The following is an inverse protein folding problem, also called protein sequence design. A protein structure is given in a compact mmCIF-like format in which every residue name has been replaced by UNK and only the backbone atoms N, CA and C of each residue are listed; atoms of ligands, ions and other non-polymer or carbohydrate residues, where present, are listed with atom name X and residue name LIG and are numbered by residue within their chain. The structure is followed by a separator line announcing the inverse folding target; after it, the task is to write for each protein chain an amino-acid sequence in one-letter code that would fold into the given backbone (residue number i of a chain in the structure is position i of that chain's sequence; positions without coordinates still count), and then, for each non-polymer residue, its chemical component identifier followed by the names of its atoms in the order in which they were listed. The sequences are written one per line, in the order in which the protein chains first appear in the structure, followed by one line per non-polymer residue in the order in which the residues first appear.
data_IF_576631824601
#
_entry.id   IF_576631824601
#
_cell.length_a   1.000
_cell.length_b   1.000
_cell.length_c   1.000
_cell.angle_alpha   90.00
_cell.angle_beta   90.00
_cell.angle_gamma   90.00
#
_symmetry.space_group_name_H-M   'P 1'
#
loop_
_entity.id
_entity.type
_entity.pdbx_description
1 polymer ?
#
# COMPACT_ATOMS: atom_id res chain seq x y z
N UNK A 1 -1.65 -29.90 6.50
CA UNK A 1 -3.23 -28.63 6.74
C UNK A 1 -4.34 -28.44 5.71
N UNK A 2 -3.83 -27.84 4.66
CA UNK A 2 -5.04 -27.25 3.77
C UNK A 2 -5.97 -28.91 3.25
N UNK A 3 -4.76 -30.00 2.63
CA UNK A 3 -5.65 -30.88 2.25
C UNK A 3 -7.27 -31.31 3.54
N UNK A 4 -6.47 -31.47 4.74
CA UNK A 4 -7.17 -32.14 6.01
C UNK A 4 -8.57 -30.72 6.00
N UNK A 5 -8.17 -29.45 5.79
CA UNK A 5 -9.23 -28.69 5.44
C UNK A 5 -10.33 -28.73 4.89
N UNK A 6 -9.84 -28.84 3.44
CA UNK A 6 -10.67 -29.31 2.47
C UNK A 6 -11.45 -30.51 2.42
N UNK A 7 -10.98 -31.31 3.25
CA UNK A 7 -11.73 -32.58 3.12
C UNK A 7 -12.59 -32.73 4.63
N UNK A 8 -12.51 -31.57 5.59
CA UNK A 8 -13.35 -31.50 6.55
C UNK A 8 -14.68 -30.66 5.75
N UNK A 9 -14.49 -29.58 5.46
CA UNK A 9 -15.42 -28.89 5.07
C UNK A 9 -16.23 -29.67 3.89
N UNK A 10 -15.90 -30.35 3.07
CA UNK A 10 -16.62 -31.06 1.69
C UNK A 10 -17.04 -32.58 2.83
N UNK A 11 -16.66 -32.72 3.94
CA UNK A 11 -17.64 -33.93 4.72
C UNK A 11 -19.04 -33.42 5.08
N UNK A 12 -18.48 -31.72 5.25
CA UNK A 12 -19.69 -31.44 6.30
C UNK A 12 -20.69 -30.63 4.95
N UNK A 13 -20.17 -30.38 4.05
CA UNK A 13 -21.29 -29.87 3.01
C UNK A 13 -21.61 -31.62 2.77
N UNK A 14 -21.41 -32.46 2.59
CA UNK A 14 -21.92 -34.08 2.02
C UNK A 14 -23.57 -34.01 3.50
N UNK A 15 -23.00 -33.80 5.04
CA UNK A 15 -23.78 -33.93 5.84
C UNK A 15 -24.86 -32.93 5.82
N UNK A 16 -25.03 -32.09 4.85
CA UNK A 16 -25.85 -31.03 4.84
C UNK A 16 -26.78 -31.03 3.12
N UNK A 17 -26.40 -31.84 2.47
CA UNK A 17 -26.62 -32.28 1.28
C UNK A 17 -28.10 -32.47 1.47
N UNK A 18 -29.28 -31.96 0.50
CA UNK A 18 -30.64 -32.62 0.34
C UNK A 18 -31.24 -32.15 1.33
N UNK A 19 -30.45 -31.17 3.02
CA UNK A 19 -31.70 -30.50 4.14
C UNK A 19 -31.54 -29.19 3.25
N UNK A 20 -33.16 -28.85 3.32
CA UNK A 20 -33.46 -27.57 2.59
C UNK A 20 -34.42 -26.60 3.48
N UNK A 21 -33.65 -26.51 4.54
CA UNK A 21 -34.07 -25.50 5.58
C UNK A 21 -33.41 -24.17 5.66
N UNK A 22 -33.87 -22.77 5.94
CA UNK A 22 -32.92 -21.72 5.71
C UNK A 22 -31.87 -21.64 6.38
N UNK A 23 -32.09 -21.66 7.30
CA UNK A 23 -30.29 -22.07 8.68
C UNK A 23 -29.59 -23.12 7.41
N UNK A 24 -30.26 -24.06 7.02
CA UNK A 24 -28.69 -24.92 6.73
C UNK A 24 -28.19 -24.22 5.36
N UNK A 25 -29.19 -23.36 4.59
CA UNK A 25 -28.75 -22.41 3.28
C UNK A 25 -27.76 -21.40 3.52
N UNK A 26 -27.86 -21.03 4.98
CA UNK A 26 -26.89 -20.28 4.91
C UNK A 26 -25.20 -20.59 5.87
N UNK A 27 -25.46 -21.75 6.21
CA UNK A 27 -24.28 -22.81 6.62
C UNK A 27 -23.90 -23.06 5.35
N UNK A 28 -24.68 -23.71 4.39
CA UNK A 28 -23.51 -24.18 2.99
C UNK A 28 -23.03 -22.99 2.28
N UNK A 29 -24.00 -22.04 2.32
CA UNK A 29 -23.43 -20.78 1.69
C UNK A 29 -21.61 -20.26 2.17
N UNK A 30 -21.71 -20.43 3.99
CA UNK A 30 -20.30 -20.16 4.38
C UNK A 30 -19.16 -20.94 4.60
N UNK A 31 -20.06 -22.23 3.84
CA UNK A 31 -19.07 -23.29 3.58
C UNK A 31 -18.46 -23.43 2.15
N UNK A 32 -19.17 -23.34 1.75
CA UNK A 32 -18.71 -23.18 0.08
C UNK A 32 -17.77 -21.69 0.01
N UNK A 33 -17.79 -20.26 0.89
CA UNK A 33 -16.41 -19.29 1.21
C UNK A 33 -16.26 -19.39 1.54
N UNK A 34 -15.79 -20.35 2.59
CA UNK A 34 -14.23 -21.14 3.27
C UNK A 34 -13.46 -21.51 2.34
N UNK A 35 -14.06 -22.77 1.13
CA UNK A 35 -13.60 -23.32 0.18
C UNK A 35 -13.10 -22.34 -0.59
N UNK A 36 -13.81 -21.41 -1.04
CA UNK A 36 -13.26 -20.72 -2.02
C UNK A 36 -12.24 -19.99 -1.82
N UNK A 37 -12.16 -19.33 -0.40
CA UNK A 37 -10.81 -18.59 0.12
C UNK A 37 -9.85 -19.52 0.32
N UNK A 38 -9.83 -21.26 0.72
CA UNK A 38 -8.83 -22.24 0.84
C UNK A 38 -7.96 -21.57 -0.78
N UNK A 39 -9.03 -22.37 -1.79
CA UNK A 39 -8.63 -22.56 -3.25
C UNK A 39 -7.85 -21.33 -3.30
N UNK A 40 -8.59 -20.41 -3.05
CA UNK A 40 -7.58 -18.87 -3.26
C UNK A 40 -5.90 -18.51 -2.93
N UNK A 41 -6.36 -19.58 -1.52
CA UNK A 41 -4.69 -19.45 -0.59
C UNK A 41 -4.22 -20.48 -1.57
N UNK A 42 -4.38 -21.54 -1.46
CA UNK A 42 -3.70 -22.55 -2.29
C UNK A 42 -3.22 -22.17 -3.71
N UNK A 43 -3.85 -21.08 -5.09
CA UNK A 43 -3.38 -20.75 -5.54
C UNK A 43 -2.69 -19.15 -5.72
N UNK A 44 -2.68 -18.81 -4.49
CA UNK A 44 -1.84 -17.61 -4.81
C UNK A 44 -0.38 -17.86 -5.13
N UNK A 45 -0.29 -16.90 -5.76
CA UNK A 45 1.64 -17.05 -6.45
C UNK A 45 1.78 -17.85 -7.72
N UNK A 46 0.58 -18.80 -8.01
CA UNK A 46 0.78 -19.58 -9.27
C UNK A 46 -0.24 -18.64 -10.68
N UNK A 47 0.33 -19.34 -11.76
CA UNK A 47 0.11 -19.22 -12.81
C UNK A 47 -1.56 -18.94 -12.54
N UNK A 48 -2.09 -17.97 -13.61
CA UNK A 48 -3.08 -17.34 -13.26
C UNK A 48 -4.05 -18.92 -13.90
N UNK A 49 -5.02 -19.52 -12.93
CA UNK A 49 -6.56 -20.50 -12.94
C UNK A 49 -7.15 -19.67 -13.24
N UNK A 50 -7.54 -20.07 -14.63
CA UNK A 50 -9.04 -19.21 -15.24
C UNK A 50 -10.54 -19.78 -14.80
N UNK A 51 -10.28 -21.34 -14.44
CA UNK A 51 -11.78 -21.50 -13.52
C UNK A 51 -11.55 -20.93 -12.15
N UNK A 52 -10.87 -20.81 -11.22
CA UNK A 52 -10.66 -20.27 -10.18
C UNK A 52 -11.25 -18.22 -10.19
N UNK A 53 -10.70 -18.01 -11.35
CA UNK A 53 -10.62 -16.50 -11.97
C UNK A 53 -12.93 -16.72 -12.17
N UNK A 54 -13.11 -17.45 -12.83
CA UNK A 54 -14.68 -17.39 -13.15
C UNK A 54 -15.29 -17.56 -12.39
N UNK A 55 -14.76 -18.49 -10.90
CA UNK A 55 -15.59 -19.09 -9.93
C UNK A 55 -15.31 -17.78 -8.79
N UNK A 56 -14.71 -17.02 -8.60
CA UNK A 56 -14.50 -16.07 -7.67
C UNK A 56 -15.42 -14.45 -8.61
N UNK A 57 -14.91 -14.13 -9.67
CA UNK A 57 -16.12 -13.66 -10.40
C UNK A 57 -17.42 -13.78 -10.04
N UNK A 58 -18.18 -15.00 -10.24
CA UNK A 58 -19.44 -15.14 -10.06
C UNK A 58 -19.73 -15.22 -8.94
N UNK A 59 -19.16 -15.50 -7.42
CA UNK A 59 -19.41 -15.20 -6.43
C UNK A 59 -19.13 -13.90 -6.15
N UNK A 60 -18.38 -12.98 -6.41
CA UNK A 60 -18.34 -11.73 -6.46
C UNK A 60 -19.88 -10.74 -6.82
N UNK A 61 -20.38 -11.17 -8.22
CA UNK A 61 -21.04 -10.93 -8.57
C UNK A 61 -22.75 -11.43 -7.75
N UNK A 62 -23.03 -12.83 -7.76
CA UNK A 62 -24.03 -13.10 -6.80
C UNK A 62 -24.29 -12.66 -5.68
N UNK A 63 -23.31 -12.13 -4.74
CA UNK A 63 -23.44 -11.28 -3.59
C UNK A 63 -23.18 -10.30 -3.55
N UNK A 64 -23.25 -9.13 -4.38
CA UNK A 64 -23.74 -8.06 -4.74
C UNK A 64 -24.47 -7.40 -4.86
N UNK A 65 -25.87 -8.31 -4.57
CA UNK A 65 -27.23 -7.86 -4.42
C UNK A 65 -27.54 -8.42 -3.52
N UNK A 66 -26.84 -9.01 -2.05
CA UNK A 66 -27.20 -9.40 -0.90
C UNK A 66 -26.16 -8.81 0.06
N UNK A 67 -26.79 -8.22 1.47
CA UNK A 67 -26.66 -7.62 2.59
C UNK A 67 -25.80 -8.08 3.64
N UNK A 68 -25.77 -9.82 3.39
CA UNK A 68 -25.00 -10.53 4.35
C UNK A 68 -23.44 -10.71 3.93
N UNK A 69 -22.72 -9.86 3.57
CA UNK A 69 -20.70 -10.09 3.13
C UNK A 69 -20.13 -10.17 4.27
N UNK A 70 -19.50 -10.96 4.88
CA UNK A 70 -18.44 -11.31 5.65
C UNK A 70 -17.28 -10.68 5.02
N UNK A 71 -16.61 -9.63 5.45
CA UNK A 71 -15.71 -8.43 5.27
C UNK A 71 -14.18 -9.29 4.74
N UNK A 72 -14.16 -10.61 5.38
CA UNK A 72 -12.77 -11.37 5.19
C UNK A 72 -12.58 -11.57 4.03
N UNK A 73 -13.97 -12.62 3.60
CA UNK A 73 -14.00 -13.24 1.93
C UNK A 73 -14.24 -12.24 1.17
N UNK A 74 -14.63 -11.27 1.10
CA UNK A 74 -14.47 -9.90 -0.09
C UNK A 74 -13.00 -9.27 0.12
N UNK A 75 -12.41 -9.52 0.89
CA UNK A 75 -10.83 -9.03 1.14
C UNK A 75 -10.09 -9.97 -0.20
N UNK A 76 -9.85 -10.87 0.01
CA UNK A 76 -9.62 -12.59 -0.20
C UNK A 76 -10.02 -12.23 -2.12
N UNK A 77 -11.20 -11.97 -2.20
CA UNK A 77 -11.46 -12.78 -3.70
C UNK A 77 -11.10 -11.29 -4.39
N UNK A 78 -11.32 -9.83 -3.48
CA UNK A 78 -11.16 -8.52 -4.38
C UNK A 78 -9.37 -8.37 -4.86
N UNK A 79 -8.52 -9.33 -3.85
CA UNK A 79 -6.78 -9.06 -3.93
C UNK A 79 -6.66 -10.09 -4.79
N UNK A 80 -7.53 -11.48 -5.05
CA UNK A 80 -7.38 -12.48 -5.60
C UNK A 80 -7.02 -11.58 -6.96
N UNK A 81 -8.34 -11.18 -7.25
CA UNK A 81 -8.66 -10.68 -9.26
C UNK A 81 -7.38 -9.62 -9.38
N UNK A 82 -7.39 -8.51 -8.28
CA UNK A 82 -6.22 -7.76 -8.66
C UNK A 82 -4.77 -8.30 -8.95
N UNK A 83 -4.44 -9.54 -8.18
CA UNK A 83 -2.95 -9.96 -8.82
C UNK A 83 -3.21 -11.11 -9.81
N UNK A 84 -4.16 -11.56 -10.39
CA UNK A 84 -4.20 -11.65 -11.87
C UNK A 84 -4.62 -10.77 -13.06
N UNK A 85 -4.77 -9.84 -12.78
CA UNK A 85 -4.57 -8.12 -13.46
C UNK A 85 -6.18 -8.38 -14.14
N UNK A 86 -7.39 -8.87 -13.54
CA UNK A 86 -8.70 -9.06 -14.13
C UNK A 86 -9.39 -7.47 -14.01
N UNK A 87 -8.61 -6.44 -14.57
CA UNK A 87 -8.36 -5.33 -14.68
C UNK A 87 -10.49 -4.75 -15.07
N UNK A 88 -10.47 -5.40 -16.24
CA UNK A 88 -12.08 -5.04 -16.87
C UNK A 88 -13.20 -5.91 -16.10
N UNK A 89 -12.69 -6.44 -15.37
CA UNK A 89 -14.25 -7.00 -14.11
C UNK A 89 -14.32 -6.49 -12.90
N UNK A 90 -13.06 -5.95 -12.74
CA UNK A 90 -13.40 -4.78 -11.09
C UNK A 90 -13.52 -3.33 -11.86
N UNK A 91 -13.35 -2.98 -12.82
CA UNK A 91 -13.44 -1.66 -13.95
C UNK A 91 -15.03 -1.59 -13.33
N UNK A 92 -15.88 -2.82 -14.25
CA UNK A 92 -17.18 -2.56 -14.16
C UNK A 92 -17.80 -2.77 -12.73
N UNK A 93 -17.43 -3.71 -12.00
CA UNK A 93 -17.45 -3.90 -10.68
C UNK A 93 -17.75 -2.27 -9.85
N UNK A 94 -16.67 -1.80 -9.96
CA UNK A 94 -16.70 -0.06 -9.47
C UNK A 94 -17.85 0.94 -10.23
N UNK A 95 -18.04 0.61 -11.15
CA UNK A 95 -19.11 0.91 -11.84
C UNK A 95 -20.35 1.01 -11.42
N UNK A 96 -20.84 -0.17 -11.23
CA UNK A 96 -21.82 -0.72 -10.57
C UNK A 96 -22.39 0.38 -9.27
N UNK A 97 -21.36 0.48 -8.47
CA UNK A 97 -21.49 0.95 -6.98
C UNK A 97 -22.15 2.37 -7.16
N UNK A 98 -23.17 2.35 -6.72
CA UNK A 98 -24.50 3.35 -6.52
C UNK A 98 -23.80 4.46 -5.42
N UNK A 99 -23.59 3.34 -4.57
CA UNK A 99 -22.57 4.83 -3.25
C UNK A 99 -21.23 5.18 -3.28
N UNK A 100 -20.79 6.17 -3.83
CA UNK A 100 -19.19 6.74 -3.42
C UNK A 100 -19.03 7.02 -2.64
N UNK A 101 -19.91 6.99 -1.47
CA UNK A 101 -19.29 8.11 0.02
C UNK A 101 -18.65 6.85 1.10
N UNK A 102 -18.92 5.52 0.42
CA UNK A 102 -18.72 4.13 1.40
C UNK A 102 -16.71 3.52 0.89
N UNK A 103 -16.19 3.72 1.17
CA UNK A 103 -14.98 2.51 0.84
C UNK A 103 -15.35 1.40 1.04
N UNK A 104 -15.23 0.17 0.43
CA UNK A 104 -15.28 -1.11 1.04
C UNK A 104 -14.06 -1.65 0.04
N UNK A 105 -14.02 -2.96 -0.27
CA UNK A 105 -12.80 -3.70 -0.77
C UNK A 105 -13.06 -3.63 -2.50
N UNK A 106 -14.10 -4.14 -2.74
CA UNK A 106 -14.61 -3.65 -4.44
C UNK A 106 -14.35 -2.21 -4.92
N UNK A 107 -15.03 -1.22 -3.97
CA UNK A 107 -14.51 -0.06 -4.74
C UNK A 107 -12.88 0.33 -4.83
N UNK A 108 -12.71 0.34 -3.41
CA UNK A 108 -10.59 0.11 -3.68
C UNK A 108 -10.27 -0.03 -4.90
N UNK A 109 -10.43 -1.91 -4.55
CA UNK A 109 -10.05 -3.16 -6.09
C UNK A 109 -10.31 -2.33 -6.99
N UNK A 110 -11.44 -1.48 -7.69
CA UNK A 110 -11.96 -1.46 -8.87
C UNK A 110 -10.92 0.11 -8.88
N UNK A 111 -11.07 1.09 -8.00
CA UNK A 111 -10.67 2.29 -8.12
C UNK A 111 -8.97 1.94 -8.89
N UNK A 112 -7.94 0.74 -8.03
CA UNK A 112 -7.08 0.70 -8.30
C UNK A 112 -6.55 0.03 -9.74
N UNK A 113 -7.49 -0.62 -9.89
CA UNK A 113 -7.57 -1.31 -10.96
C UNK A 113 -7.33 -0.43 -12.32
N UNK A 114 -8.72 0.39 -12.38
CA UNK A 114 -9.12 1.42 -12.95
C UNK A 114 -7.98 2.43 -13.50
N UNK A 115 -7.19 2.61 -12.15
CA UNK A 115 -6.07 3.83 -12.53
C UNK A 115 -4.69 3.14 -12.96
N UNK A 116 -4.73 1.74 -12.31
CA UNK A 116 -3.42 1.14 -13.20
C UNK A 116 -3.63 0.93 -14.43
N UNK A 117 -4.52 0.43 -14.88
CA UNK A 117 -5.27 0.68 -16.61
C UNK A 117 -5.30 2.04 -17.32
N UNK A 118 -5.35 3.04 -16.61
CA UNK A 118 -5.59 4.22 -17.31
C UNK A 118 -4.25 5.16 -16.99
N UNK A 119 -3.12 4.84 -16.36
CA UNK A 119 -1.81 5.91 -15.67
C UNK A 119 -0.81 5.14 -17.13
N UNK A 120 -1.60 4.34 -18.42
CA UNK A 120 -0.41 3.74 -18.98
C UNK A 120 -1.03 4.39 -20.29
N UNK A 121 -2.05 4.97 -20.43
CA UNK A 121 -2.90 6.16 -21.71
C UNK A 121 -2.35 7.39 -21.26
N UNK A 122 -2.36 8.24 -22.44
CA UNK A 122 -1.61 9.51 -22.83
C UNK A 122 -3.19 10.40 -22.46
N UNK A 123 -4.25 10.29 -22.18
CA UNK A 123 -5.68 10.49 -21.86
C UNK A 123 -6.44 10.18 -20.71
N UNK A 124 -7.27 10.37 -19.76
CA UNK A 124 -8.00 9.89 -19.31
C UNK A 124 -7.71 9.43 -17.86
N UNK A 125 -6.50 9.41 -17.65
CA UNK A 125 -6.10 8.75 -16.27
C UNK A 125 -6.60 10.08 -15.26
N UNK A 126 -6.86 11.04 -15.19
CA UNK A 126 -6.70 12.70 -14.47
C UNK A 126 -8.47 12.26 -13.30
N UNK A 127 -9.11 11.53 -13.59
CA UNK A 127 -10.56 11.42 -13.21
C UNK A 127 -10.28 9.91 -12.02
N UNK A 128 -9.45 8.78 -12.54
CA UNK A 128 -9.64 7.65 -12.05
C UNK A 128 -8.29 8.02 -10.80
N UNK A 129 -7.11 8.81 -11.42
CA UNK A 129 -6.29 9.10 -10.21
C UNK A 129 -7.39 9.94 -9.25
N UNK A 130 -8.39 10.88 -9.47
CA UNK A 130 -8.70 11.53 -8.71
C UNK A 130 -9.43 10.70 -7.31
N UNK A 131 -10.27 10.08 -8.31
CA UNK A 131 -11.14 9.09 -7.49
C UNK A 131 -10.30 7.79 -6.29
N UNK A 132 -9.27 7.81 -6.92
CA UNK A 132 -8.43 6.73 -6.09
C UNK A 132 -7.89 7.66 -4.65
N UNK A 133 -7.50 8.61 -4.99
CA UNK A 133 -6.65 9.72 -4.04
C UNK A 133 -8.20 9.47 -3.08
N UNK A 134 -9.47 10.22 -3.23
CA UNK A 134 -10.28 10.33 -2.49
C UNK A 134 -10.85 9.24 -1.69
N UNK A 135 -11.10 7.70 -2.75
CA UNK A 135 -11.12 6.72 -1.96
C UNK A 135 -10.16 6.24 -0.79
N UNK A 136 -8.61 6.15 -1.03
CA UNK A 136 -8.09 6.25 0.11
C UNK A 136 -7.99 7.08 1.05
N UNK A 137 -8.06 8.73 1.05
CA UNK A 137 -8.16 9.49 2.07
C UNK A 137 -9.08 8.72 2.54
N UNK A 138 -10.73 8.71 1.94
CA UNK A 138 -11.69 7.93 3.51
C UNK A 138 -11.31 6.77 3.90
N UNK A 139 -10.41 6.20 4.07
CA UNK A 139 -10.11 5.07 4.71
C UNK A 139 -8.99 5.77 5.65
N UNK A 140 -9.04 7.18 6.00
CA UNK A 140 -8.10 7.69 6.92
C UNK A 140 -8.93 8.92 7.56
N UNK A 141 -10.08 9.12 7.37
CA UNK A 141 -11.13 10.20 7.97
C UNK A 141 -11.90 9.73 8.16
N UNK A 142 -11.81 10.84 9.76
CA UNK A 142 -13.35 10.25 10.66
C UNK A 142 -14.71 10.74 10.18
N UNK A 143 -15.34 9.77 9.49
CA UNK A 143 -16.67 10.05 9.94
C UNK A 143 -17.44 10.96 11.48
N UNK A 144 -17.21 11.77 11.61
CA UNK A 144 -17.94 12.43 12.76
C UNK A 144 -18.80 13.59 12.22
N UNK A 145 -19.78 12.90 11.63
CA UNK A 145 -21.13 14.32 11.79
C UNK A 145 -21.67 14.29 13.16
N UNK A 146 -20.85 15.43 13.59
CA UNK A 146 -21.48 16.59 14.59
C UNK A 146 -23.02 17.19 14.53
N UNK A 147 -24.17 16.57 14.18
CA UNK A 147 -25.46 17.28 14.27
C UNK A 147 -25.08 18.34 15.31
N UNK A 148 -25.39 19.60 15.39
CA UNK A 148 -25.65 20.55 16.13
C UNK A 148 -26.47 19.70 17.77
N UNK A 149 -25.93 20.31 18.79
CA UNK A 149 -26.54 19.78 20.05
C UNK A 149 -27.81 20.77 20.48
N UNK A 150 -28.71 19.77 19.82
CA UNK A 150 -30.43 20.50 20.79
C UNK A 150 -30.10 19.73 22.02
N UNK A 151 -30.41 20.27 23.26
CA UNK A 151 -30.55 20.28 24.65
C UNK A 151 -30.61 18.65 25.19
N UNK A 152 -29.80 17.84 24.87
CA UNK A 152 -29.93 16.45 25.59
C UNK A 152 -28.29 15.64 25.90
N UNK A 153 -28.00 15.10 26.55
CA UNK A 153 -26.16 14.15 26.44
C UNK A 153 -26.72 13.14 25.42
N UNK A 154 -26.18 14.21 23.79
CA UNK A 154 -25.79 13.57 22.66
C UNK A 154 -25.26 12.54 22.47
N UNK A 155 -25.75 11.10 22.74
CA UNK A 155 -25.44 9.52 22.47
C UNK A 155 -24.71 9.87 21.12
N UNK A 156 -22.93 9.80 20.98
CA UNK A 156 -22.35 10.10 19.60
C UNK A 156 -23.05 8.61 18.90
N UNK A 157 -23.98 8.80 18.47
CA UNK A 157 -24.12 7.37 17.47
C UNK A 157 -23.03 7.63 16.19
N UNK A 158 -22.03 6.72 16.67
CA UNK A 158 -21.01 6.48 15.36
C UNK A 158 -21.87 5.34 14.61
N UNK A 159 -21.88 5.73 13.02
CA UNK A 159 -22.83 5.23 12.22
C UNK A 159 -21.03 4.32 11.96
N UNK A 160 -21.01 2.55 12.37
CA UNK A 160 -19.81 1.95 11.86
C UNK A 160 -20.34 1.35 10.41
N UNK A 161 -20.36 2.56 9.71
CA UNK A 161 -21.02 1.62 8.20
C UNK A 161 -19.98 1.15 7.20
N UNK A 162 -19.78 0.02 7.10
CA UNK A 162 -19.23 -0.20 6.17
C UNK A 162 -17.62 0.27 5.10
N UNK A 163 -17.27 1.18 6.05
CA UNK A 163 -15.82 1.82 5.38
C UNK A 163 -14.58 0.82 6.17
N UNK A 164 -13.70 0.56 5.35
CA UNK A 164 -12.53 0.07 5.17
C UNK A 164 -11.99 0.67 6.33
N UNK A 165 -11.22 -0.01 7.72
CA UNK A 165 -10.48 1.05 8.68
C UNK A 165 -8.76 0.69 8.54
N UNK A 166 -7.95 1.14 9.15
CA UNK A 166 -6.63 1.05 8.99
C UNK A 166 -6.27 -0.66 8.86
N UNK A 167 -6.75 -1.44 9.93
CA UNK A 167 -6.59 -2.21 10.15
C UNK A 167 -6.96 -3.25 9.03
N UNK A 168 -8.01 -2.90 8.45
CA UNK A 168 -8.86 -3.92 7.46
C UNK A 168 -7.82 -3.15 6.05
N UNK A 169 -7.55 -2.18 5.62
CA UNK A 169 -6.51 -1.97 4.50
C UNK A 169 -5.25 -2.70 4.89
N UNK A 170 -4.49 -2.56 6.43
CA UNK A 170 -3.34 -3.75 6.51
C UNK A 170 -3.44 -4.95 5.88
N UNK A 171 -4.57 -5.85 6.44
CA UNK A 171 -4.64 -6.98 5.70
C UNK A 171 -4.89 -7.27 4.25
N UNK A 172 -5.81 -6.47 3.78
CA UNK A 172 -6.04 -6.64 1.95
C UNK A 172 -4.35 -6.34 1.59
N UNK A 173 -3.77 -5.05 1.70
CA UNK A 173 -2.39 -4.98 0.94
C UNK A 173 -1.68 -6.61 1.62
N UNK A 174 -1.55 -6.99 2.75
CA UNK A 174 -1.15 -8.25 3.31
C UNK A 174 -1.52 -9.07 1.87
N UNK A 175 -2.35 -8.93 1.11
CA UNK A 175 -2.65 -10.51 -0.23
C UNK A 175 -2.41 -9.61 -1.43
N UNK A 176 -1.96 -8.54 -1.53
CA UNK A 176 -2.12 -7.80 -3.24
C UNK A 176 -0.42 -8.55 -3.39
N UNK A 177 0.17 -8.94 -4.77
CA UNK A 177 1.04 -9.21 -5.04
C UNK A 177 1.26 -8.73 -6.23
N UNK A 178 0.55 -7.56 -6.57
CA UNK A 178 0.47 -7.16 -8.13
C UNK A 178 1.09 -5.85 -8.30
N UNK A 179 2.52 -5.54 -8.64
CA UNK A 179 3.12 -4.43 -8.33
C UNK A 179 2.80 -3.26 -9.00
N UNK A 180 1.81 -3.06 -9.95
CA UNK A 180 1.48 -1.71 -10.06
C UNK A 180 0.73 -1.02 -9.78
N UNK A 181 -0.11 -1.95 -8.49
CA UNK A 181 -1.20 -1.70 -7.48
C UNK A 181 -0.64 -1.19 -6.25
N UNK A 182 0.45 -1.69 -5.62
CA UNK A 182 1.60 -1.57 -4.78
C UNK A 182 2.05 -0.39 -5.09
N UNK A 183 2.51 0.16 -6.46
CA UNK A 183 3.24 1.75 -6.83
C UNK A 183 2.72 1.99 -6.44
N UNK A 184 1.43 2.53 -7.10
CA UNK A 184 0.18 3.59 -7.22
C UNK A 184 -0.01 3.43 -5.85
N UNK A 185 -0.46 2.70 -4.59
CA UNK A 185 -0.92 2.75 -3.59
C UNK A 185 0.19 3.43 -2.35
N UNK A 186 1.64 3.08 -2.60
CA UNK A 186 2.83 3.81 -1.96
C UNK A 186 2.78 5.12 -2.86
N UNK A 187 2.50 5.42 -3.71
CA UNK A 187 3.09 6.81 -4.18
C UNK A 187 1.87 7.38 -3.42
N UNK A 188 0.53 7.16 -3.20
CA UNK A 188 -0.44 7.77 -2.99
C UNK A 188 -0.53 7.96 -1.43
N UNK A 189 0.35 6.99 -0.44
CA UNK A 189 0.18 7.30 0.54
C UNK A 189 1.63 8.42 0.74
N UNK A 190 2.49 8.00 0.51
CA UNK A 190 4.06 9.11 0.45
C UNK A 190 3.19 10.65 0.00
N UNK A 191 2.07 10.66 -1.20
CA UNK A 191 2.33 12.05 -1.37
C UNK A 191 1.33 12.33 -0.12
N UNK A 192 0.36 11.65 0.96
CA UNK A 192 -0.45 12.23 2.25
C UNK A 192 0.59 12.28 3.00
N UNK A 193 1.80 11.91 3.04
CA UNK A 193 2.75 11.73 3.87
C UNK A 193 3.71 13.18 4.14
N UNK A 194 4.15 13.55 2.54
CA UNK A 194 4.34 14.58 2.34
C UNK A 194 3.65 16.00 2.84
N UNK A 195 2.21 15.59 2.19
CA UNK A 195 1.70 16.82 2.59
C UNK A 195 0.92 17.20 3.99
N UNK A 196 1.16 16.50 5.34
CA UNK A 196 0.71 16.08 6.57
C UNK A 196 1.87 16.51 7.10
N UNK A 197 3.26 16.66 6.77
CA UNK A 197 4.79 17.68 7.38
C UNK A 197 5.00 18.35 6.68
N UNK A 198 4.17 18.99 5.50
CA UNK A 198 4.26 20.19 4.89
C UNK A 198 3.85 21.68 5.94
N UNK A 199 5.37 22.52 6.00
CA UNK A 199 5.62 23.27 7.20
C UNK A 199 6.46 22.90 8.16
N UNK A 200 7.24 21.94 8.09
CA UNK A 200 8.23 21.44 9.25
C UNK A 200 9.01 21.92 8.57
N UNK A 201 10.39 22.30 9.23
CA UNK A 201 11.52 22.68 8.90
C UNK A 201 12.35 22.15 8.64
N UNK A 202 12.40 21.03 9.75
CA UNK A 202 13.29 19.46 9.53
C UNK A 202 12.54 17.69 8.33
N UNK A 203 11.20 18.45 7.93
CA UNK A 203 11.11 17.61 7.05
C UNK A 203 12.22 17.16 6.05
N UNK A 204 11.60 15.80 5.67
CA UNK A 204 12.05 15.74 3.86
C UNK A 204 11.63 14.93 3.11
N UNK A 205 11.29 15.61 1.61
CA UNK A 205 10.20 14.64 1.15
C UNK A 205 11.15 13.55 1.15
N UNK A 206 10.12 12.62 1.18
CA UNK A 206 9.94 10.97 1.00
C UNK A 206 9.44 10.66 -0.27
N UNK A 207 10.49 10.31 -1.20
CA UNK A 207 10.57 9.85 -2.92
C UNK A 207 9.13 8.99 -2.72
N UNK A 208 8.93 9.65 -4.11
CA UNK A 208 8.08 9.17 -4.51
C UNK A 208 7.96 8.87 -6.25
N UNK A 209 8.39 8.26 -6.95
CA UNK A 209 7.94 8.16 -8.59
C UNK A 209 7.21 8.45 -9.12
N UNK A 210 5.69 8.12 -8.52
CA UNK A 210 4.61 8.95 -9.21
C UNK A 210 3.95 9.70 -8.72
N UNK A 211 4.76 10.82 -7.95
CA UNK A 211 4.49 11.85 -7.34
C UNK A 211 3.60 13.25 -8.32
N UNK A 212 3.87 13.38 -9.22
CA UNK A 212 2.68 14.27 -9.99
C UNK A 212 1.05 13.77 -10.73
N UNK A 213 1.07 12.58 -10.56
CA UNK A 213 -0.30 11.83 -10.80
C UNK A 213 -1.26 12.69 -9.37
N UNK A 214 -0.68 12.78 -8.45
CA UNK A 214 -1.94 13.27 -6.77
C UNK A 214 -1.89 14.76 -6.63
N UNK A 215 -3.02 14.95 -6.59
CA UNK A 215 -3.46 16.25 -6.02
C UNK A 215 -1.80 17.20 -4.87
N UNK A 216 -2.32 18.43 -5.18
CA UNK A 216 -1.26 19.09 -3.99
C UNK A 216 -1.53 19.62 -2.60
N UNK A 217 -3.04 19.17 -2.35
CA UNK A 217 -3.94 19.71 -1.28
C UNK A 217 -4.97 18.48 -0.62
N UNK A 218 -4.98 18.41 0.29
CA UNK A 218 -6.10 17.90 0.83
C UNK A 218 -7.26 18.60 1.81
N UNK A 219 -8.28 18.43 1.19
CA UNK A 219 -9.64 18.80 1.56
C UNK A 219 -10.22 18.47 2.75
N UNK A 220 -10.33 19.79 3.91
CA UNK A 220 -10.57 18.94 5.63
C UNK A 220 -9.46 18.29 5.82
N UNK A 221 -8.31 18.75 6.05
CA UNK A 221 -7.32 18.01 7.12
C UNK A 221 -7.51 18.02 8.35
N UNK A 222 -8.52 18.74 8.67
CA UNK A 222 -8.87 18.31 10.48
C UNK A 222 -9.29 17.10 10.77
N UNK A 223 -10.16 16.53 9.62
CA UNK A 223 -10.53 15.47 9.41
C UNK A 223 -9.90 13.58 9.24
N UNK A 224 -8.77 14.04 8.96
CA UNK A 224 -7.89 13.14 8.39
C UNK A 224 -6.74 12.66 9.61
N UNK A 225 -7.16 11.24 10.17
CA UNK A 225 -5.52 11.03 10.61
C UNK A 225 -4.02 10.33 9.94
N UNK A 226 -3.76 11.78 9.84
CA UNK A 226 -2.23 11.89 9.23
C UNK A 226 -1.30 10.75 10.22
N UNK A 227 -1.88 9.66 11.37
CA UNK A 227 -0.89 8.83 11.92
C UNK A 227 -0.74 7.80 11.99
N UNK A 228 -2.13 7.73 11.05
CA UNK A 228 -2.70 6.21 10.59
C UNK A 228 -1.73 6.21 8.90
N UNK A 229 -1.86 7.13 8.58
CA UNK A 229 -1.22 7.29 7.24
C UNK A 229 0.03 6.70 7.26
N UNK A 230 1.26 7.21 7.91
CA UNK A 230 2.55 6.87 8.45
C UNK A 230 2.64 5.48 8.85
N UNK A 231 1.92 5.20 9.37
CA UNK A 231 1.74 3.34 9.76
C UNK A 231 0.92 2.61 8.68
N UNK A 232 0.34 3.02 7.94
CA UNK A 232 -0.11 2.37 6.66
C UNK A 232 1.11 2.51 5.59
N UNK A 233 1.53 3.65 5.18
CA UNK A 233 2.85 4.06 4.26
C UNK A 233 3.86 3.48 4.64
N UNK A 234 4.52 2.62 5.89
CA UNK A 234 5.63 2.30 6.61
C UNK A 234 5.26 0.59 6.10
N UNK A 235 3.93 0.28 6.44
CA UNK A 235 3.13 -1.49 6.39
C UNK A 235 3.43 -1.61 4.84
N UNK A 236 2.93 -0.87 4.46
CA UNK A 236 2.77 -1.31 2.79
C UNK A 236 3.87 -1.59 2.07
N UNK A 237 5.22 -0.43 2.61
CA UNK A 237 6.22 -0.23 2.02
C UNK A 237 7.06 -1.95 2.27
N UNK A 238 7.01 -1.83 3.44
CA UNK A 238 7.72 -3.60 4.22
C UNK A 238 7.32 -4.60 2.83
N UNK A 239 5.85 -4.56 2.60
CA UNK A 239 5.20 -5.82 2.53
C UNK A 239 5.35 -5.66 0.93
N UNK A 240 5.45 -4.34 0.37
CA UNK A 240 5.79 -4.18 -1.29
C UNK A 240 7.22 -4.77 -1.39
N UNK A 241 8.55 -4.79 -0.46
CA UNK A 241 9.69 -5.18 -0.93
C UNK A 241 9.78 -6.20 -0.31
N UNK A 242 8.56 -7.38 0.40
CA UNK A 242 8.71 -8.64 0.56
C UNK A 242 8.65 -9.28 -0.91
N UNK A 243 7.49 -8.69 -1.79
CA UNK A 243 7.24 -9.31 -2.97
C UNK A 243 7.94 -9.48 -3.62
N UNK A 244 8.73 -7.88 -4.41
CA UNK A 244 9.63 -7.51 -5.25
C UNK A 244 10.81 -6.78 -4.17
N UNK A 245 11.63 -7.58 -3.85
CA UNK A 245 13.31 -7.11 -3.17
C UNK A 245 14.11 -6.47 -4.17
N UNK A 246 13.74 -6.51 -5.42
CA UNK A 246 14.58 -5.96 -6.49
C UNK A 246 13.87 -4.33 -6.88
N UNK A 247 13.05 -4.10 -6.62
CA UNK A 247 12.75 -3.06 -6.51
C UNK A 247 13.26 -2.01 -6.02
N UNK A 248 14.11 -1.29 -7.11
CA UNK A 248 14.48 0.16 -6.38
C UNK A 248 14.01 1.63 -6.07
N UNK A 249 12.83 1.65 -6.48
CA UNK A 249 11.97 2.77 -6.34
C UNK A 249 11.48 2.38 -4.84
N UNK A 250 11.22 1.26 -4.68
CA UNK A 250 10.65 1.02 -3.15
C UNK A 250 11.57 0.83 -2.05
N UNK A 251 12.86 0.38 -2.64
CA UNK A 251 13.99 0.46 -1.34
C UNK A 251 14.80 2.08 -1.36
N UNK A 252 14.16 2.92 -2.38
CA UNK A 252 14.16 4.17 -2.08
C UNK A 252 13.28 5.05 -1.48
N UNK A 253 12.34 4.73 -1.40
CA UNK A 253 10.97 5.06 -0.59
C UNK A 253 11.06 4.23 0.90
N UNK A 254 11.33 3.11 1.24
CA UNK A 254 11.71 2.89 2.29
C UNK A 254 13.22 3.45 2.81
N UNK A 255 14.36 3.70 2.52
CA UNK A 255 15.39 4.06 2.65
C UNK A 255 14.76 5.71 2.99
N UNK A 256 14.09 6.85 2.37
CA UNK A 256 13.87 7.90 3.13
C UNK A 256 12.93 7.85 4.42
N UNK A 257 11.81 6.48 4.28
CA UNK A 257 10.86 6.31 5.84
C UNK A 257 12.16 5.97 6.75
N UNK A 258 12.86 5.25 6.92
CA UNK A 258 14.27 4.92 7.79
C UNK A 258 14.74 6.43 8.31
N UNK A 259 14.93 7.24 7.02
CA UNK A 259 15.60 8.36 7.70
C UNK A 259 14.96 9.37 8.09
N UNK A 260 13.78 9.59 7.96
CA UNK A 260 12.64 10.17 8.87
C UNK A 260 12.74 9.66 10.31
N UNK A 261 12.47 8.37 10.39
CA UNK A 261 12.73 7.98 11.91
C UNK A 261 13.55 7.90 12.35
N UNK A 262 14.70 8.43 11.67
CA UNK A 262 16.66 8.73 12.37
C UNK A 262 16.83 7.45 12.30
N UNK A 263 16.57 6.15 11.37
CA UNK A 263 17.32 4.59 11.63
C UNK A 263 18.27 4.90 10.73
N UNK A 264 19.60 5.75 10.78
CA UNK A 264 20.52 6.20 9.97
C UNK A 264 21.15 4.91 8.81
N UNK A 265 21.33 3.33 9.95
CA UNK A 265 21.87 2.69 9.34
C UNK A 265 20.97 1.46 8.37
N UNK A 266 19.42 1.41 8.84
CA UNK A 266 18.50 1.18 7.84
C UNK A 266 18.43 1.73 6.44
N UNK A 267 18.35 3.05 6.66
CA UNK A 267 18.53 3.88 5.25
C UNK A 267 19.56 3.44 4.58
N UNK A 268 20.74 3.76 5.28
CA UNK A 268 22.08 3.32 4.20
C UNK A 268 22.13 2.12 3.69
N UNK A 269 21.55 1.17 4.58
CA UNK A 269 21.66 0.11 4.25
C UNK A 269 20.29 0.15 2.53
N UNK A 270 19.46 0.56 2.66
CA UNK A 270 18.46 0.47 2.04
C UNK A 270 18.91 0.81 0.45
N UNK A 271 19.80 2.34 0.33
CA UNK A 271 20.37 3.17 -0.77
C UNK A 271 21.36 2.23 -1.22
N UNK A 272 22.30 1.62 -0.26
CA UNK A 272 23.03 0.72 -0.94
C UNK A 272 22.66 -0.44 -1.63
N UNK A 273 21.53 -1.36 -1.38
CA UNK A 273 20.57 -2.29 -1.48
C UNK A 273 20.64 -2.18 -3.29
N UNK A 274 19.71 -0.89 -3.27
CA UNK A 274 18.84 -0.07 -4.45
C UNK A 274 20.04 0.20 -5.68
N UNK A 275 21.24 0.93 -4.97
CA UNK A 275 22.58 0.70 -5.47
C UNK A 275 23.13 -0.39 -6.48
N UNK A 276 23.31 -1.61 -5.40
CA UNK A 276 23.78 -2.78 -5.22
C UNK A 276 22.85 -3.81 -6.57
N UNK A 277 21.59 -3.38 -6.69
CA UNK A 277 20.87 -4.41 -7.73
C UNK A 277 20.93 -3.57 -9.38
N UNK A 278 20.79 -2.14 -8.99
CA UNK A 278 20.53 -0.85 -10.23
C UNK A 278 22.29 -1.44 -10.76
N UNK A 279 23.28 -1.52 -10.55
CA UNK A 279 24.91 -1.83 -11.03
C UNK A 279 25.34 -3.59 -11.11
N UNK A 280 24.67 -4.32 -11.36
CA UNK A 280 25.35 -5.91 -10.80
C UNK A 280 26.04 -5.77 -9.77
N UNK A 281 26.15 -5.50 -8.73
CA UNK A 281 27.16 -5.44 -7.41
C UNK A 281 27.95 -4.40 -7.31
N UNK A 282 27.46 -3.60 -7.85
CA UNK A 282 28.68 -2.48 -8.21
C UNK A 282 29.51 -2.49 -9.22
N UNK A 283 28.94 -3.89 -10.19
CA UNK A 283 30.65 -4.06 -11.38
C UNK A 283 30.35 -3.07 -12.54
N UNK A 284 28.88 -2.22 -12.35
CA UNK A 284 28.88 -0.68 -13.67
C UNK A 284 28.67 0.23 -12.50
N UNK A 285 28.96 1.05 -13.02
CA UNK A 285 28.45 2.92 -12.57
C UNK A 285 27.08 2.35 -12.18
N UNK A 286 26.43 3.24 -10.99
CA UNK A 286 24.83 3.57 -10.60
C UNK A 286 24.43 4.36 -11.67
N UNK A 287 23.35 3.54 -11.98
CA UNK A 287 22.60 4.74 -12.93
C UNK A 287 21.98 5.91 -11.92
N UNK A 288 22.06 7.27 -12.61
CA UNK A 288 21.91 8.37 -12.09
C UNK A 288 20.14 8.33 -11.83
N UNK A 289 19.03 7.70 -12.08
CA UNK A 289 18.19 7.49 -12.21
C UNK A 289 17.75 6.97 -10.69
N UNK A 290 18.80 6.10 -9.76
CA UNK A 290 19.22 5.20 -9.08
C UNK A 290 19.51 6.34 -7.78
N UNK A 291 20.46 6.88 -8.19
CA UNK A 291 21.51 7.57 -7.11
C UNK A 291 22.04 9.04 -7.60
N UNK A 292 20.73 10.02 -7.44
CA UNK A 292 21.26 11.39 -7.90
C UNK A 292 21.75 12.00 -6.70
N UNK A 293 22.49 13.62 -6.72
CA UNK A 293 23.03 14.21 -5.30
C UNK A 293 22.00 14.22 -4.71
N UNK A 294 20.39 14.12 -4.60
CA UNK A 294 20.09 13.85 -3.36
C UNK A 294 19.87 12.79 -2.55
N UNK A 295 20.25 11.95 -3.03
CA UNK A 295 20.80 10.46 -2.48
C UNK A 295 21.83 10.54 -1.97
N UNK A 296 22.94 10.66 -2.45
CA UNK A 296 24.42 11.01 -2.25
C UNK A 296 24.38 11.71 -1.25
N UNK A 297 23.46 13.51 -1.01
CA UNK A 297 23.41 13.90 0.28
C UNK A 297 22.69 13.23 1.37
N UNK A 298 21.40 12.40 1.53
CA UNK A 298 20.80 11.32 2.04
C UNK A 298 22.11 10.38 3.01
N UNK A 299 22.65 9.80 1.79
CA UNK A 299 23.75 8.90 2.44
C UNK A 299 25.09 9.61 2.93
N UNK A 300 25.12 10.82 2.83
CA UNK A 300 26.12 11.79 3.98
C UNK A 300 25.71 11.67 5.01
N UNK A 301 24.48 12.32 5.18
CA UNK A 301 23.88 12.64 6.36
C UNK A 301 23.54 11.35 7.42
N UNK A 302 23.48 10.13 7.17
CA UNK A 302 23.52 8.74 7.26
C UNK A 302 24.66 8.46 7.74
N UNK A 303 25.51 8.64 7.26
CA UNK A 303 26.98 8.15 7.45
C UNK A 303 28.11 9.35 8.77
N UNK A 304 27.23 10.48 8.49
CA UNK A 304 27.56 11.88 9.67
C UNK A 304 27.09 11.26 10.68
N UNK A 305 25.56 10.61 11.03
CA UNK A 305 25.38 10.53 12.23
C UNK A 305 25.53 9.19 12.76
N UNK A 306 26.28 7.97 12.43
CA UNK A 306 26.50 6.60 12.34
C UNK A 306 28.18 7.08 12.56
N UNK A 307 28.93 8.55 12.65
CA UNK A 307 30.13 8.65 13.17
C UNK A 307 31.01 8.00 11.92
N UNK A 308 30.94 7.51 10.61
CA UNK A 308 31.31 7.13 9.39
C UNK A 308 32.20 8.37 9.11
N UNK A 309 32.67 9.16 9.54
CA UNK A 309 32.87 10.31 8.91
C UNK A 309 33.87 10.15 7.51
N UNK A 310 35.14 9.21 7.59
CA UNK A 310 35.42 9.37 6.43
C UNK A 310 34.74 8.92 4.96
N UNK A 311 33.73 7.79 5.07
CA UNK A 311 32.85 7.33 4.36
C UNK A 311 32.05 8.63 3.66
N UNK A 312 31.15 9.41 4.82
CA UNK A 312 30.84 10.80 4.52
C UNK A 312 31.36 11.17 3.80
N UNK A 313 32.84 11.85 4.01
CA UNK A 313 33.83 13.02 2.88
C UNK A 313 33.78 12.11 1.65
N UNK A 314 34.17 10.97 1.50
CA UNK A 314 34.20 10.01 -0.04
C UNK A 314 32.95 10.40 -0.98
N UNK A 315 32.03 10.13 0.16
CA UNK A 315 30.70 9.96 -0.79
C UNK A 315 30.13 11.78 -0.99
N UNK A 316 30.72 12.57 -0.30
CA UNK A 316 30.71 14.22 -0.95
C UNK A 316 31.25 14.44 -2.13
N UNK A 317 32.20 13.71 -2.74
CA UNK A 317 32.73 13.72 -4.28
C UNK A 317 31.65 13.16 -5.01
N UNK A 318 30.50 12.43 -4.73
CA UNK A 318 29.38 12.00 -5.70
C UNK A 318 28.71 13.10 -5.80
N UNK A 319 28.35 13.97 -4.43
CA UNK A 319 27.61 15.24 -4.90
C UNK A 319 28.13 15.87 -6.00
N UNK A 320 26.82 16.41 -7.29
CA UNK A 320 27.38 17.78 -7.84
C UNK A 320 26.34 19.30 -7.31
N UNK A 321 26.82 19.91 -7.14
CA UNK A 321 28.33 20.28 -7.07
C UNK A 321 29.25 19.49 -5.74
N UNK A 322 30.25 19.47 -5.97
CA UNK A 322 30.96 18.81 -4.69
C UNK A 322 31.20 19.46 -3.72
N UNK A 323 30.42 18.75 -2.67
CA UNK A 323 30.35 19.59 -1.00
C UNK A 323 31.58 19.29 -0.12
N UNK A 324 32.43 20.75 -0.64
CA UNK A 324 33.73 20.46 0.02
C UNK A 324 33.35 21.23 1.64
N UNK A 325 32.88 21.73 1.91
CA UNK A 325 32.28 22.29 3.33
C UNK A 325 31.97 20.66 4.24
N UNK A 326 30.91 20.54 4.31
CA UNK A 326 31.12 19.06 4.52
C UNK A 326 31.82 18.10 4.65
N UNK A 327 32.42 18.03 3.65
CA UNK A 327 34.00 16.77 3.27
C UNK A 327 34.41 17.33 4.36
N UNK A 328 35.02 18.54 4.77
CA UNK A 328 35.99 18.96 5.20
C UNK A 328 35.68 19.12 6.94
N UNK A 329 34.23 19.02 7.03
CA UNK A 329 33.75 19.29 8.48
C UNK A 329 34.15 17.47 9.31
N UNK A 330 33.77 16.91 8.10
CA UNK A 330 34.07 15.53 8.16
C UNK A 330 35.57 14.67 8.32
N UNK A 331 36.63 14.92 7.79
CA UNK A 331 38.02 15.19 8.26
C UNK A 331 38.19 15.45 9.24
N UNK A 332 37.77 16.84 9.75
CA UNK A 332 38.07 17.41 11.23
C UNK A 332 37.77 16.07 12.19
N UNK A 333 36.14 15.68 12.17
CA UNK A 333 35.28 15.12 13.18
C UNK A 333 36.75 13.55 13.60
N UNK A 334 36.62 13.36 11.83
CA UNK A 334 37.53 11.77 12.24
C UNK A 334 38.64 11.80 12.97
N UNK A 335 39.52 13.05 12.54
CA UNK A 335 40.82 13.59 13.41
C UNK A 335 40.36 13.58 14.74
N UNK A 336 39.51 14.10 15.07
CA UNK A 336 39.10 13.89 16.53
C UNK A 336 38.71 12.47 17.19
N UNK A 337 38.09 12.23 16.42
CA UNK A 337 37.84 10.72 16.85
C UNK A 337 38.76 9.67 17.25
N UNK A 338 40.21 9.50 17.11
CA UNK A 338 40.77 8.89 16.96
C UNK A 338 41.95 9.58 18.16
N UNK A 339 41.61 10.20 18.98
CA UNK A 339 42.44 11.12 19.84
C UNK A 339 41.08 10.57 21.06
#
# INVERSE_FOLDING_TARGET
EYEISVSLLRYALEQIEGLTLGPVERIRNSLHQELLVLDIKLNSGKNKNEDLSEQVKSYIWQTGKRTDLQPSIERHTVAYLLNNKETAFLTNLMNEMEDVHNTDYRLLGGLLATTCSSITKPQGWRKPVRQLWDGVLRVFSSTTQQKRPQEGPGISIRRDATNINLSGLLCFVDKITESSSLDLLISCLVRLHNLAKEGNDNHREVFSSLSHLWPTSVTNRSDVNFEHIDIALSHVTNHAITVEPHNTTWLHTQGDLYLDSRNYSAALKCYLKAGSISSLSFNQPVPPTVWDTQVFKKMVICCMSLKAHIQAALLCQCVDPVDFMTAFKAFQLAVVSRY
#
